data_IF_171316777342
#
_entry.id   IF_171316777342
#
_cell.length_a   1.000
_cell.length_b   1.000
_cell.length_c   1.000
_cell.angle_alpha   90.00
_cell.angle_beta   90.00
_cell.angle_gamma   90.00
#
_symmetry.space_group_name_H-M   'P 1'
#
loop_
_entity.id
_entity.type
_entity.pdbx_description
1 polymer ?
#
# COMPACT_ATOMS: atom_id res chain seq x y z
N UNK A 1 -0.18 -2.31 30.27
CA UNK A 1 -1.44 -1.89 30.08
C UNK A 1 -2.04 -1.56 28.76
N UNK A 2 -2.43 -3.10 27.94
CA UNK A 2 -3.00 -3.06 26.51
C UNK A 2 -4.02 -2.11 26.65
N UNK A 3 -4.43 -0.99 25.38
CA UNK A 3 -4.87 0.41 25.59
C UNK A 3 -6.61 -0.76 24.95
N UNK A 4 -7.72 -0.23 25.28
CA UNK A 4 -8.86 -1.29 24.70
C UNK A 4 -9.03 -1.23 23.10
N UNK A 5 -9.22 -2.24 22.53
CA UNK A 5 -8.59 -2.31 21.39
C UNK A 5 -9.85 -1.92 20.23
N UNK A 6 -11.21 -1.56 21.24
CA UNK A 6 -11.85 -0.77 20.25
C UNK A 6 -12.39 0.90 20.93
N UNK A 7 -11.86 1.68 19.83
CA UNK A 7 -12.97 2.94 20.54
C UNK A 7 -13.76 3.08 19.77
N UNK A 8 -15.34 3.16 20.34
CA UNK A 8 -16.47 3.32 20.23
C UNK A 8 -16.43 4.84 18.78
N UNK A 9 -15.65 5.43 19.19
CA UNK A 9 -15.85 6.90 18.05
C UNK A 9 -15.44 6.05 16.65
N UNK A 10 -14.21 5.38 16.41
CA UNK A 10 -13.97 4.84 15.61
C UNK A 10 -14.84 4.35 14.60
N UNK A 11 -15.66 2.95 15.07
CA UNK A 11 -16.86 2.08 15.03
C UNK A 11 -17.84 3.59 14.47
N UNK A 12 -18.11 4.34 14.99
CA UNK A 12 -19.17 5.67 14.53
C UNK A 12 -18.62 6.34 13.21
N UNK A 13 -17.57 6.73 13.19
CA UNK A 13 -17.05 7.20 12.17
C UNK A 13 -17.09 6.27 10.85
N UNK A 14 -16.65 4.71 11.31
CA UNK A 14 -17.17 3.71 9.53
C UNK A 14 -18.57 3.81 9.41
N UNK A 15 -19.55 3.78 10.46
CA UNK A 15 -20.81 3.70 10.16
C UNK A 15 -21.43 5.01 9.33
N UNK A 16 -20.67 6.55 10.04
CA UNK A 16 -21.43 7.27 8.86
C UNK A 16 -20.83 7.63 7.61
N UNK A 17 -19.47 7.01 7.71
CA UNK A 17 -19.18 6.96 6.29
C UNK A 17 -19.80 5.61 5.19
N UNK A 18 -20.20 4.87 5.87
CA UNK A 18 -21.23 3.93 5.15
C UNK A 18 -22.41 4.30 4.98
N UNK A 19 -23.14 5.11 5.77
CA UNK A 19 -24.16 5.74 5.75
C UNK A 19 -24.12 7.05 4.65
N UNK A 20 -23.05 7.76 4.58
CA UNK A 20 -23.02 9.03 3.47
C UNK A 20 -22.67 8.27 2.27
N UNK A 21 -21.71 7.39 2.10
CA UNK A 21 -22.07 6.41 1.15
C UNK A 21 -23.34 6.06 0.27
N UNK A 22 -23.93 5.20 1.18
CA UNK A 22 -25.10 4.48 0.50
C UNK A 22 -26.30 6.22 0.54
N UNK A 23 -26.14 6.84 1.13
CA UNK A 23 -27.03 7.86 0.67
C UNK A 23 -26.43 9.15 -0.90
N UNK A 24 -24.96 9.06 -0.94
CA UNK A 24 -24.88 9.03 -2.26
C UNK A 24 -25.24 8.72 -3.10
N UNK A 25 -25.19 7.35 -2.81
CA UNK A 25 -25.37 6.13 -4.21
C UNK A 25 -27.15 6.55 -4.80
N UNK A 26 -27.57 6.62 -3.82
CA UNK A 26 -29.39 6.72 -4.09
C UNK A 26 -29.12 7.85 -4.73
N UNK A 27 -29.13 8.97 -4.02
CA UNK A 27 -29.11 10.34 -4.69
C UNK A 27 -28.63 10.53 -6.19
N UNK A 28 -27.40 10.18 -6.63
CA UNK A 28 -27.10 10.24 -7.83
C UNK A 28 -27.42 9.28 -8.88
N UNK A 29 -28.30 8.19 -8.57
CA UNK A 29 -28.75 7.03 -9.18
C UNK A 29 -27.81 6.22 -9.82
N UNK A 30 -26.86 5.94 -9.08
CA UNK A 30 -25.55 5.24 -9.34
C UNK A 30 -26.02 3.65 -8.46
N UNK A 31 -25.82 2.56 -9.45
CA UNK A 31 -26.79 1.26 -9.33
C UNK A 31 -25.91 0.37 -8.00
N UNK A 32 -26.72 0.48 -7.17
CA UNK A 32 -26.12 0.01 -5.89
C UNK A 32 -24.73 -1.16 -6.01
N UNK A 33 -24.74 -1.77 -7.20
CA UNK A 33 -22.98 -2.41 -7.32
C UNK A 33 -22.40 -1.82 -6.57
N UNK A 34 -22.42 -0.76 -7.85
CA UNK A 34 -21.27 -0.26 -8.10
C UNK A 34 -20.71 1.24 -7.36
N UNK A 35 -21.62 1.65 -6.52
CA UNK A 35 -21.20 2.25 -5.26
C UNK A 35 -20.54 1.70 -4.39
N UNK A 36 -21.17 0.85 -3.85
CA UNK A 36 -21.07 -0.43 -2.96
C UNK A 36 -19.18 -0.87 -3.63
N UNK A 37 -19.03 -1.12 -4.53
CA UNK A 37 -17.73 -1.73 -5.34
C UNK A 37 -16.77 -0.97 -5.28
N UNK A 38 -17.04 1.05 -5.63
CA UNK A 38 -16.09 1.83 -5.80
C UNK A 38 -15.66 3.03 -4.82
N UNK A 39 -16.94 3.79 -4.51
CA UNK A 39 -17.06 4.48 -3.26
C UNK A 39 -16.44 3.79 -2.03
N UNK A 40 -17.40 3.05 -1.77
CA UNK A 40 -17.32 2.61 -0.42
C UNK A 40 -15.51 2.10 -0.07
N UNK A 41 -15.37 1.82 -0.97
CA UNK A 41 -13.26 1.55 -0.56
C UNK A 41 -12.86 2.91 -0.27
N UNK A 42 -13.08 3.45 -1.20
CA UNK A 42 -12.34 5.06 -1.31
C UNK A 42 -12.42 5.85 -0.39
N UNK A 43 -13.54 5.93 -0.28
CA UNK A 43 -14.51 6.71 0.75
C UNK A 43 -13.84 6.31 2.37
N UNK A 44 -13.66 4.98 2.90
CA UNK A 44 -12.94 3.81 3.76
C UNK A 44 -11.87 4.82 3.85
N UNK A 45 -10.77 4.31 2.57
CA UNK A 45 -9.50 4.89 2.57
C UNK A 45 -9.29 6.23 2.83
N UNK A 46 -10.34 6.94 2.28
CA UNK A 46 -10.34 8.74 2.95
C UNK A 46 -10.06 8.75 3.74
N UNK A 47 -11.24 8.30 4.88
CA UNK A 47 -11.55 8.27 6.26
C UNK A 47 -10.34 7.85 7.02
N UNK A 48 -9.73 6.71 6.60
CA UNK A 48 -8.64 5.89 7.41
C UNK A 48 -6.82 6.76 7.00
N UNK A 49 -7.38 7.82 5.57
CA UNK A 49 -5.92 8.43 5.45
C UNK A 49 -6.06 9.83 6.23
N UNK A 50 -7.13 9.90 6.63
CA UNK A 50 -7.20 11.22 7.36
C UNK A 50 -6.92 11.13 9.21
N UNK A 51 -7.28 9.89 9.33
CA UNK A 51 -7.04 9.06 10.76
C UNK A 51 -5.44 9.12 10.96
N UNK A 52 -5.30 8.54 9.50
CA UNK A 52 -3.43 8.20 9.14
C UNK A 52 -2.57 9.48 9.95
N UNK A 53 -3.20 10.51 8.97
CA UNK A 53 -2.47 11.36 8.74
C UNK A 53 -2.77 12.42 10.03
N UNK A 54 -3.51 12.29 10.40
CA UNK A 54 -4.16 13.02 11.94
C UNK A 54 -3.11 11.94 12.88
N UNK A 55 -2.95 11.01 13.16
CA UNK A 55 -2.28 10.25 14.18
C UNK A 55 -0.81 10.14 13.13
N UNK A 56 -0.49 10.48 12.57
CA UNK A 56 1.25 11.41 12.13
C UNK A 56 1.26 12.42 12.13
N UNK A 57 0.77 13.32 11.89
CA UNK A 57 1.21 14.84 12.77
C UNK A 57 0.88 15.03 13.97
N UNK A 58 -0.33 13.77 14.73
CA UNK A 58 -0.08 13.98 16.58
C UNK A 58 1.21 13.68 16.89
N UNK A 59 1.82 12.31 16.41
CA UNK A 59 3.11 11.94 16.69
C UNK A 59 4.25 12.96 16.56
N UNK A 60 4.13 13.78 15.56
CA UNK A 60 5.06 14.62 15.35
C UNK A 60 5.18 15.85 15.93
N UNK A 61 3.77 15.81 16.33
CA UNK A 61 3.59 17.34 17.12
C UNK A 61 3.84 17.80 18.56
N UNK A 62 3.41 16.14 19.01
CA UNK A 62 3.65 15.74 20.70
C UNK A 62 4.42 14.92 21.08
N UNK A 63 4.78 15.66 22.47
CA UNK A 63 5.27 14.25 22.83
C UNK A 63 4.89 12.99 23.63
N UNK A 64 3.62 12.38 22.85
CA UNK A 64 2.52 11.74 23.04
C UNK A 64 2.92 10.51 22.18
N UNK A 65 2.86 9.41 22.91
CA UNK A 65 3.24 8.06 22.62
C UNK A 65 2.46 7.92 21.18
N UNK A 66 2.87 7.66 20.15
CA UNK A 66 2.33 7.59 18.81
C UNK A 66 1.36 6.39 18.67
N UNK A 67 0.53 6.67 18.25
CA UNK A 67 -1.06 5.44 18.26
C UNK A 67 -0.58 5.12 16.71
N UNK A 68 0.10 4.79 15.88
CA UNK A 68 0.52 4.39 14.39
C UNK A 68 0.74 2.88 14.53
N UNK A 69 0.54 2.70 15.95
CA UNK A 69 0.55 0.87 16.02
C UNK A 69 -0.69 0.42 16.64
N UNK A 70 -2.23 1.44 16.35
CA UNK A 70 -3.26 1.03 17.03
C UNK A 70 -4.14 -0.23 15.96
N UNK A 71 -5.15 -0.44 17.13
CA UNK A 71 -6.16 -2.02 16.14
C UNK A 71 -6.18 -1.31 14.98
N UNK A 72 -6.38 0.35 14.97
CA UNK A 72 -7.93 0.91 13.63
C UNK A 72 -6.20 1.00 12.25
N UNK A 73 -5.35 0.84 12.55
CA UNK A 73 -4.20 0.25 11.22
C UNK A 73 -4.09 -0.67 10.54
N UNK A 74 -4.72 -1.75 11.31
CA UNK A 74 -4.81 -3.58 11.10
C UNK A 74 -6.05 -3.67 10.25
N UNK A 75 -7.17 -3.07 10.59
CA UNK A 75 -8.68 -2.65 10.27
C UNK A 75 -8.33 -2.68 8.84
N UNK A 76 -7.56 -1.38 8.99
CA UNK A 76 -7.23 -0.52 7.11
C UNK A 76 -6.81 -1.86 6.64
N UNK A 77 -5.80 -1.91 6.62
CA UNK A 77 -4.67 -2.84 6.31
C UNK A 77 -5.54 -3.82 5.49
N UNK A 78 -6.33 -5.28 6.41
CA UNK A 78 -7.29 -6.07 6.56
C UNK A 78 -8.36 -5.63 5.43
N UNK A 79 -8.90 -4.19 5.36
CA UNK A 79 -10.02 -3.97 4.29
C UNK A 79 -9.29 -4.36 3.11
N UNK A 80 -7.90 -3.05 2.92
CA UNK A 80 -7.78 -3.30 1.73
C UNK A 80 -7.27 -4.90 1.30
N UNK A 81 -6.19 -5.75 1.99
CA UNK A 81 -6.09 -6.88 1.63
C UNK A 81 -7.65 -7.63 1.04
N UNK A 82 -8.34 -7.87 1.52
CA UNK A 82 -9.85 -8.32 1.11
C UNK A 82 -10.66 -7.35 0.13
N UNK A 83 -10.13 -6.37 -0.06
CA UNK A 83 -10.67 -5.53 -1.29
C UNK A 83 -9.55 -6.29 -2.66
N UNK A 84 -7.97 -6.18 -2.38
CA UNK A 84 -7.49 -6.37 -3.15
C UNK A 84 -7.30 -8.40 -3.58
N UNK A 85 -7.92 -8.95 -2.81
CA UNK A 85 -8.28 -10.19 -3.22
C UNK A 85 -9.41 -10.61 -4.49
N UNK A 86 -9.70 -9.36 -4.91
CA UNK A 86 -11.21 -9.04 -5.97
C UNK A 86 -10.34 -9.39 -7.80
N UNK A 87 -8.51 -8.96 -7.67
CA UNK A 87 -7.89 -9.25 -8.73
C UNK A 87 -7.56 -10.96 -8.85
N UNK A 88 -8.06 -11.59 -7.93
CA UNK A 88 -7.55 -13.15 -8.18
C UNK A 88 -9.11 -13.98 -8.93
N UNK A 89 -9.91 -13.05 -8.43
CA UNK A 89 -11.22 -14.10 -8.90
C UNK A 89 -12.05 -13.09 -10.36
N UNK A 90 -11.49 -11.78 -10.40
CA UNK A 90 -12.09 -11.25 -11.36
C UNK A 90 -11.18 -11.58 -12.83
N UNK A 91 -11.78 -11.69 -13.99
CA UNK A 91 -11.33 -11.44 -15.47
C UNK A 91 -10.40 -10.89 -15.46
N UNK A 92 -9.21 -10.86 -16.33
CA UNK A 92 -8.61 -10.37 -17.06
C UNK A 92 -9.00 -8.57 -16.96
N UNK A 93 -9.81 -8.51 -18.06
CA UNK A 93 -10.44 -7.22 -18.25
C UNK A 93 -10.77 -6.33 -17.33
N UNK A 94 -11.82 -6.98 -16.18
CA UNK A 94 -12.70 -6.28 -15.03
C UNK A 94 -11.45 -6.60 -13.76
N UNK A 95 -10.29 -6.78 -13.92
CA UNK A 95 -9.11 -6.32 -12.84
C UNK A 95 -8.41 -5.77 -13.57
N UNK A 96 -7.76 -5.60 -14.41
CA UNK A 96 -7.32 -4.28 -14.99
C UNK A 96 -8.50 -2.97 -14.94
N UNK A 97 -9.72 -3.17 -15.47
CA UNK A 97 -10.57 -1.80 -14.99
C UNK A 97 -10.45 -1.59 -13.49
N UNK A 98 -10.89 -2.64 -12.95
CA UNK A 98 -10.61 -1.84 -11.24
C UNK A 98 -9.26 -1.73 -10.84
N UNK A 99 -8.28 -2.07 -11.17
CA UNK A 99 -7.18 -1.58 -11.08
C UNK A 99 -6.89 -0.05 -11.08
N UNK A 100 -7.15 0.05 -12.37
CA UNK A 100 -7.41 2.24 -13.15
C UNK A 100 -7.74 3.30 -12.48
N UNK A 101 -9.26 2.16 -11.67
CA UNK A 101 -10.30 2.95 -11.26
C UNK A 101 -9.86 3.64 -9.56
N UNK A 102 -8.84 2.71 -9.19
CA UNK A 102 -8.16 2.84 -7.98
C UNK A 102 -7.11 3.87 -7.54
N UNK A 103 -6.49 4.42 -9.17
CA UNK A 103 -5.43 4.88 -9.44
C UNK A 103 -5.94 6.11 -10.06
N UNK A 104 -7.41 6.11 -10.53
CA UNK A 104 -7.97 7.95 -11.28
C UNK A 104 -9.02 8.13 -9.79
N UNK A 105 -9.23 8.41 -8.73
CA UNK A 105 -10.67 8.79 -8.37
C UNK A 105 -10.82 10.30 -8.40
N UNK A 106 -9.78 11.02 -9.03
CA UNK A 106 -10.11 12.08 -8.88
C UNK A 106 -10.83 12.45 -10.07
N UNK A 107 -10.37 11.65 -10.91
CA UNK A 107 -11.61 12.05 -12.81
C UNK A 107 -12.65 11.44 -12.51
N UNK A 108 -12.95 10.25 -11.28
CA UNK A 108 -14.08 9.63 -11.10
C UNK A 108 -14.93 10.50 -9.93
N UNK A 109 -14.52 10.63 -9.41
CA UNK A 109 -15.02 11.79 -7.93
C UNK A 109 -15.45 12.95 -8.41
N UNK A 110 -14.66 14.02 -8.99
CA UNK A 110 -14.69 14.99 -9.90
C UNK A 110 -14.91 15.76 -11.15
N UNK A 111 -15.14 14.76 -12.00
CA UNK A 111 -15.91 14.63 -13.30
C UNK A 111 -14.94 15.80 -14.33
N UNK A 112 -13.46 15.57 -14.60
CA UNK A 112 -12.95 15.83 -15.03
C UNK A 112 -11.27 17.03 -13.78
N UNK A 113 -11.12 16.00 -12.96
CA UNK A 113 -10.20 16.78 -12.31
C UNK A 113 -8.58 16.68 -11.88
N UNK A 114 -8.23 15.36 -13.18
CA UNK A 114 -6.74 15.39 -13.50
C UNK A 114 -6.72 16.33 -14.50
N UNK A 115 -5.36 17.29 -14.80
CA UNK A 115 -5.05 17.91 -15.98
C UNK A 115 -5.57 17.62 -16.83
N UNK A 116 -6.43 18.35 -17.94
CA UNK A 116 -6.73 17.67 -18.90
C UNK A 116 -6.21 17.28 -19.81
N UNK A 117 -4.67 17.35 -20.00
CA UNK A 117 -4.11 17.45 -21.20
C UNK A 117 -3.03 15.76 -21.15
N UNK A 118 -2.97 14.85 -19.86
CA UNK A 118 -2.93 13.89 -20.06
C UNK A 118 -4.12 12.77 -19.96
N UNK A 119 -5.66 13.40 -20.28
CA UNK A 119 -6.67 12.40 -20.21
C UNK A 119 -6.68 11.94 -22.15
N UNK A 120 -6.82 10.78 -21.97
CA UNK A 120 -6.94 10.00 -23.15
C UNK A 120 -8.07 9.16 -23.56
N UNK A 121 -8.67 8.99 -24.66
CA UNK A 121 -9.95 8.09 -24.55
C UNK A 121 -9.65 7.05 -24.48
N UNK A 122 -10.35 5.95 -23.79
CA UNK A 122 -10.42 4.43 -23.83
C UNK A 122 -10.66 3.80 -24.96
N UNK A 123 -10.17 3.67 -26.09
CA UNK A 123 -10.82 3.61 -27.86
C UNK A 123 -10.30 2.05 -27.49
N UNK A 124 -10.49 1.19 -26.66
CA UNK A 124 -9.58 -0.46 -27.08
C UNK A 124 -10.65 -1.02 -28.00
N UNK A 125 -9.79 -1.12 -29.26
CA UNK A 125 -11.16 -1.85 -30.34
C UNK A 125 -11.42 -3.26 -30.11
N UNK A 126 -10.56 -3.71 -28.99
CA UNK A 126 -10.33 -5.45 -29.11
C UNK A 126 -11.25 -5.68 -27.82
N UNK A 127 -12.18 -4.79 -27.57
CA UNK A 127 -13.14 -4.96 -26.20
C UNK A 127 -14.47 -4.10 -26.31
N UNK A 128 -15.79 -4.97 -26.45
CA UNK A 128 -16.86 -4.73 -27.38
C UNK A 128 -17.64 -3.74 -26.47
N UNK A 129 -17.00 -3.27 -25.21
CA UNK A 129 -17.72 -2.29 -24.58
C UNK A 129 -16.41 -1.61 -23.96
N UNK A 130 -16.47 -0.21 -23.43
CA UNK A 130 -15.55 0.93 -22.87
C UNK A 130 -14.41 -0.29 -22.38
N UNK A 131 -13.54 -1.04 -21.86
CA UNK A 131 -13.33 -2.13 -21.06
C UNK A 131 -11.96 -1.85 -20.23
N UNK A 132 -11.88 -0.64 -20.25
CA UNK A 132 -10.78 0.06 -19.51
C UNK A 132 -11.43 0.80 -18.25
N UNK A 133 -13.03 0.66 -18.13
CA UNK A 133 -13.55 1.64 -17.15
C UNK A 133 -14.91 0.93 -16.74
N UNK A 134 -15.17 0.48 -15.35
CA UNK A 134 -16.48 0.17 -14.93
C UNK A 134 -17.34 1.10 -14.47
N UNK A 135 -17.15 2.26 -15.05
CA UNK A 135 -18.37 3.29 -15.45
C UNK A 135 -18.14 3.86 -17.10
N UNK A 136 -18.80 3.43 -17.31
CA UNK A 136 -19.57 3.79 -19.23
C UNK A 136 -19.69 5.46 -19.54
N UNK A 137 -19.61 6.23 -18.63
CA UNK A 137 -19.76 7.31 -18.27
C UNK A 137 -18.20 8.20 -18.46
N UNK A 138 -17.28 7.75 -18.10
CA UNK A 138 -16.24 7.99 -17.75
C UNK A 138 -15.12 7.25 -19.25
N UNK A 139 -15.61 7.93 -20.44
CA UNK A 139 -14.58 7.38 -21.98
C UNK A 139 -13.40 7.69 -21.68
N UNK A 140 -12.59 8.47 -20.87
CA UNK A 140 -11.18 8.93 -20.68
C UNK A 140 -10.79 8.49 -19.52
N UNK A 141 -9.40 8.35 -19.48
CA UNK A 141 -8.73 7.75 -18.24
C UNK A 141 -7.01 8.53 -18.36
N UNK A 142 -6.56 8.98 -17.61
CA UNK A 142 -4.71 9.24 -17.52
C UNK A 142 -4.19 8.28 -18.39
N UNK A 143 -3.12 8.90 -18.91
CA UNK A 143 -2.47 8.09 -20.30
C UNK A 143 -2.03 6.50 -20.13
N UNK A 144 -1.04 6.72 -18.82
CA UNK A 144 -0.73 5.50 -18.25
C UNK A 144 -1.63 4.38 -17.79
N UNK A 145 -2.88 4.73 -17.32
CA UNK A 145 -3.93 4.06 -17.24
C UNK A 145 -4.60 3.27 -18.35
N UNK A 146 -4.62 3.63 -19.15
CA UNK A 146 -4.93 3.11 -20.95
C UNK A 146 -4.37 2.31 -21.52
N UNK A 147 -2.51 2.43 -20.84
CA UNK A 147 -1.37 2.14 -21.60
C UNK A 147 -1.18 0.80 -21.20
N UNK A 148 -2.00 0.61 -19.64
CA UNK A 148 -1.62 -0.27 -18.70
C UNK A 148 -2.63 -1.01 -19.28
N UNK A 149 -3.71 -0.42 -19.52
CA UNK A 149 -5.11 -1.73 -19.97
C UNK A 149 -5.38 -2.41 -21.31
N UNK A 150 -4.33 -1.81 -22.40
CA UNK A 150 -3.77 -1.91 -23.53
C UNK A 150 -2.97 -2.98 -23.99
N UNK A 151 -1.48 -2.64 -23.15
CA UNK A 151 -0.18 -3.57 -22.98
C UNK A 151 -0.73 -4.72 -21.82
N UNK A 152 -1.27 -4.41 -20.71
CA UNK A 152 -0.66 -5.07 -20.00
C UNK A 152 -2.16 -6.22 -19.14
N UNK A 153 -2.91 -5.22 -19.38
CA UNK A 153 -4.99 -6.14 -19.09
C UNK A 153 -4.94 -7.88 -19.85
N UNK A 154 -3.91 -7.96 -20.92
CA UNK A 154 -4.47 -8.89 -21.96
C UNK A 154 -3.27 -9.91 -22.17
N UNK A 155 -1.85 -9.45 -21.68
CA UNK A 155 -1.10 -10.19 -21.63
C UNK A 155 -1.21 -11.15 -19.88
N UNK A 156 -1.16 -12.52 -20.01
CA UNK A 156 -1.25 -13.40 -19.35
C UNK A 156 -0.02 -13.55 -17.62
N UNK A 157 0.82 -13.54 -18.65
CA UNK A 157 2.49 -13.47 -17.78
C UNK A 157 2.43 -11.68 -16.81
N UNK A 158 2.03 -10.87 -17.76
CA UNK A 158 1.83 -9.69 -16.95
C UNK A 158 0.89 -9.87 -15.60
N UNK A 159 -0.53 -9.99 -16.26
CA UNK A 159 -1.38 -10.26 -15.17
C UNK A 159 -1.10 -11.39 -14.14
N UNK A 160 -0.35 -12.32 -14.48
CA UNK A 160 0.19 -12.96 -13.26
C UNK A 160 0.41 -12.69 -12.49
N UNK A 161 1.91 -11.95 -13.02
CA UNK A 161 2.50 -10.87 -11.60
C UNK A 161 2.04 -9.90 -10.68
N UNK A 162 0.76 -9.16 -11.87
CA UNK A 162 0.51 -8.28 -10.73
C UNK A 162 -0.12 -9.05 -9.98
N UNK A 163 -0.92 -10.22 -10.17
CA UNK A 163 -1.73 -10.43 -9.24
C UNK A 163 -0.95 -11.09 -7.92
N UNK A 164 0.28 -11.80 -8.05
CA UNK A 164 1.52 -12.07 -7.52
C UNK A 164 1.91 -10.80 -6.24
N UNK A 165 2.04 -10.06 -7.52
CA UNK A 165 2.67 -8.80 -6.42
C UNK A 165 1.33 -8.19 -5.37
N UNK A 166 -0.11 -7.71 -5.86
CA UNK A 166 -0.70 -6.99 -5.08
C UNK A 166 -0.98 -8.65 -3.75
N UNK A 167 -0.98 -10.12 -4.31
CA UNK A 167 -1.30 -11.01 -3.14
C UNK A 167 -0.04 -10.70 -1.75
N UNK A 168 0.86 -10.88 -2.49
CA UNK A 168 2.28 -10.99 -1.71
C UNK A 168 1.79 -9.71 -0.86
N UNK A 169 2.03 -8.46 -1.83
CA UNK A 169 2.51 -7.53 -1.07
C UNK A 169 1.50 -6.96 -0.19
N UNK A 170 -0.28 -7.70 -0.21
CA UNK A 170 -0.86 -7.12 0.93
C UNK A 170 -0.46 -8.30 2.49
N UNK A 171 -0.16 -9.18 2.14
CA UNK A 171 0.41 -10.53 2.80
C UNK A 171 1.00 -9.58 3.56
N UNK A 172 2.30 -9.21 3.14
CA UNK A 172 3.65 -8.73 3.78
C UNK A 172 3.28 -7.61 4.57
N UNK A 173 2.38 -6.36 3.96
CA UNK A 173 1.86 -5.23 4.75
C UNK A 173 1.02 -5.90 6.22
N UNK A 174 0.33 -6.56 6.10
CA UNK A 174 -0.48 -7.47 6.82
C UNK A 174 0.52 -7.92 8.19
N UNK A 175 1.32 -8.49 7.46
CA UNK A 175 1.68 -9.66 9.31
C UNK A 175 3.47 -8.99 9.47
N UNK A 176 3.92 -7.37 8.52
CA UNK A 176 4.63 -6.82 8.91
C UNK A 176 3.77 -5.69 10.49
N UNK A 177 2.95 -5.60 10.36
CA UNK A 177 2.50 -5.17 11.23
C UNK A 177 1.73 -6.23 12.24
N UNK A 178 1.11 -7.60 12.11
CA UNK A 178 1.11 -8.60 13.09
C UNK A 178 2.57 -9.00 14.10
N UNK A 179 3.97 -9.09 13.18
CA UNK A 179 4.44 -9.08 14.07
C UNK A 179 4.78 -7.72 15.02
N UNK A 180 4.62 -6.85 14.86
CA UNK A 180 4.65 -5.58 16.28
C UNK A 180 4.04 -5.93 17.21
N UNK A 181 2.38 -6.48 17.19
CA UNK A 181 1.57 -7.13 18.41
C UNK A 181 2.36 -8.12 19.11
N UNK A 182 2.71 -9.21 17.84
CA UNK A 182 3.38 -10.17 18.64
C UNK A 182 4.47 -10.59 19.60
N UNK A 183 5.70 -9.65 19.10
CA UNK A 183 6.56 -9.11 19.73
C UNK A 183 6.02 -8.57 21.27
N UNK A 184 5.17 -7.22 21.09
CA UNK A 184 4.60 -6.85 22.16
C UNK A 184 3.93 -7.97 23.61
N UNK A 185 3.46 -9.02 22.88
CA UNK A 185 2.67 -9.86 23.27
C UNK A 185 3.43 -11.16 24.11
N UNK A 186 4.73 -11.05 23.97
CA UNK A 186 5.71 -12.25 24.18
C UNK A 186 5.55 -13.64 23.18
N UNK A 187 4.96 -13.25 22.59
CA UNK A 187 4.92 -14.24 21.07
C UNK A 187 6.15 -14.87 20.27
N UNK A 188 7.11 -15.24 20.42
CA UNK A 188 8.33 -15.42 19.97
C UNK A 188 8.46 -16.01 18.77
N UNK A 189 7.88 -17.27 18.67
CA UNK A 189 8.01 -18.21 17.92
C UNK A 189 6.76 -18.07 16.62
N UNK A 190 5.89 -17.12 16.98
CA UNK A 190 5.13 -16.79 15.80
C UNK A 190 5.13 -15.30 15.53
N UNK A 191 5.87 -14.40 16.52
CA UNK A 191 6.74 -13.39 15.75
C UNK A 191 7.68 -13.81 14.84
N UNK A 192 9.11 -14.74 15.07
CA UNK A 192 9.70 -15.57 14.16
C UNK A 192 8.94 -15.73 12.71
N UNK A 193 7.76 -16.66 12.81
CA UNK A 193 6.99 -17.46 11.68
C UNK A 193 6.94 -16.36 10.24
N UNK A 194 5.91 -15.05 11.27
CA UNK A 194 5.05 -14.05 10.77
C UNK A 194 5.85 -13.34 9.70
N UNK A 195 7.29 -12.98 10.90
CA UNK A 195 8.66 -11.93 9.89
C UNK A 195 8.66 -13.11 8.64
N UNK A 196 9.31 -13.90 8.96
CA UNK A 196 9.45 -14.68 7.86
C UNK A 196 8.42 -14.76 6.95
N UNK A 197 7.29 -15.00 6.64
CA UNK A 197 5.94 -15.00 5.82
C UNK A 197 6.29 -13.27 5.12
N UNK A 198 6.28 -12.60 5.87
CA UNK A 198 5.97 -11.17 5.77
C UNK A 198 7.57 -10.69 5.08
N UNK A 199 8.87 -11.21 5.07
CA UNK A 199 9.70 -10.73 4.48
C UNK A 199 9.95 -12.08 2.51
N UNK A 200 9.79 -13.03 3.04
CA UNK A 200 9.14 -13.47 1.83
C UNK A 200 8.45 -13.21 0.64
N UNK A 201 6.84 -12.88 1.19
CA UNK A 201 5.91 -12.26 0.67
C UNK A 201 6.22 -11.37 0.10
N UNK A 202 6.97 -10.06 0.64
CA UNK A 202 7.46 -8.77 0.22
C UNK A 202 8.08 -8.69 -0.94
N UNK A 203 9.26 -9.38 -0.59
CA UNK A 203 10.53 -9.44 -1.25
C UNK A 203 10.28 -10.33 -3.25
N UNK A 204 9.03 -10.95 -2.86
CA UNK A 204 8.68 -11.72 -4.22
C UNK A 204 7.56 -10.80 -4.54
N UNK A 205 6.72 -10.33 -3.75
CA UNK A 205 5.52 -9.33 -4.25
C UNK A 205 6.39 -8.09 -4.93
N UNK A 206 7.21 -7.16 -4.34
CA UNK A 206 8.09 -6.43 -4.89
C UNK A 206 8.84 -6.23 -6.10
N UNK A 207 9.15 -7.41 -6.09
CA UNK A 207 10.31 -7.87 -7.34
C UNK A 207 9.57 -8.36 -8.52
N UNK A 208 8.25 -8.79 -8.46
CA UNK A 208 7.15 -8.74 -9.10
C UNK A 208 6.55 -7.18 -10.49
N UNK A 209 6.29 -6.72 -9.40
CA UNK A 209 6.08 -5.39 -9.57
C UNK A 209 7.58 -4.73 -10.14
N UNK A 210 8.53 -4.55 -9.71
CA UNK A 210 9.70 -3.72 -10.12
C UNK A 210 10.85 -4.66 -11.77
N UNK A 211 10.18 -5.81 -12.12
CA UNK A 211 9.61 -6.86 -13.09
C UNK A 211 8.82 -6.35 -14.21
N UNK A 212 7.84 -6.09 -13.73
CA UNK A 212 6.99 -5.66 -14.59
C UNK A 212 7.34 -4.47 -14.96
N UNK A 213 7.38 -3.43 -14.57
CA UNK A 213 7.84 -1.79 -14.49
C UNK A 213 9.51 -2.23 -15.66
N UNK A 214 10.47 -3.05 -15.74
CA UNK A 214 11.21 -3.27 -16.28
C UNK A 214 10.90 -3.59 -17.49
N UNK A 215 10.19 -4.83 -17.82
CA UNK A 215 9.59 -5.35 -19.22
C UNK A 215 8.96 -4.68 -19.92
N UNK A 216 7.74 -3.88 -19.19
CA UNK A 216 6.78 -2.90 -20.32
C UNK A 216 6.88 -1.73 -19.76
N UNK A 217 6.89 -1.01 -18.61
CA UNK A 217 6.90 0.47 -18.70
C UNK A 217 7.82 0.80 -19.33
N UNK A 218 9.36 0.86 -19.07
CA UNK A 218 10.21 0.90 -19.77
C UNK A 218 10.12 1.76 -21.41
N UNK A 219 9.25 1.13 -22.30
CA UNK A 219 8.59 0.99 -23.81
C UNK A 219 7.80 1.76 -23.51
N UNK A 220 6.84 2.85 -22.29
CA UNK A 220 5.53 3.30 -22.55
C UNK A 220 5.92 4.94 -22.11
N UNK A 221 5.72 5.72 -23.24
CA UNK A 221 5.76 7.54 -22.61
C UNK A 221 5.00 7.47 -21.77
N UNK A 222 3.69 6.99 -21.89
CA UNK A 222 2.90 7.23 -20.43
C UNK A 222 3.81 7.31 -19.40
N UNK A 223 4.24 5.84 -18.80
CA UNK A 223 4.60 6.19 -17.65
C UNK A 223 6.41 6.54 -17.88
N UNK A 224 6.41 7.28 -18.67
CA UNK A 224 7.87 8.37 -18.71
C UNK A 224 9.19 7.21 -19.14
N UNK A 225 8.78 6.05 -19.89
CA UNK A 225 9.28 5.53 -20.31
C UNK A 225 10.74 4.43 -19.71
N UNK A 226 12.01 4.53 -19.40
CA UNK A 226 13.41 4.56 -18.70
C UNK A 226 13.09 4.98 -17.18
N UNK A 227 12.75 6.22 -17.55
CA UNK A 227 12.90 7.05 -15.82
C UNK A 227 11.71 6.45 -15.07
N UNK A 228 10.58 5.78 -15.50
CA UNK A 228 9.78 4.86 -15.35
C UNK A 228 10.23 3.61 -14.16
N UNK A 229 11.40 2.94 -14.70
CA UNK A 229 12.51 1.86 -14.26
C UNK A 229 12.95 2.15 -13.28
N UNK A 230 13.38 3.33 -13.53
CA UNK A 230 14.61 3.82 -12.25
C UNK A 230 13.75 4.46 -11.06
N UNK A 231 11.99 4.99 -11.31
CA UNK A 231 11.62 5.24 -10.08
C UNK A 231 10.90 4.15 -9.16
N UNK A 232 10.47 2.89 -10.15
CA UNK A 232 10.29 1.56 -9.84
C UNK A 232 11.07 0.85 -8.93
N UNK A 233 12.54 1.10 -9.68
CA UNK A 233 13.14 0.14 -8.93
C UNK A 233 13.89 0.83 -7.64
N UNK A 234 13.99 2.00 -7.79
CA UNK A 234 14.33 2.78 -6.50
C UNK A 234 13.39 2.28 -5.29
N UNK A 235 11.91 2.12 -5.35
CA UNK A 235 10.59 2.14 -4.55
C UNK A 235 10.86 0.12 -4.16
N UNK A 236 11.34 -0.63 -5.12
CA UNK A 236 12.30 -1.90 -4.66
C UNK A 236 13.26 -1.89 -3.82
N UNK A 237 13.94 -1.44 -4.18
CA UNK A 237 15.34 -1.16 -3.18
C UNK A 237 15.24 -0.23 -2.04
N UNK A 238 14.05 0.31 -1.96
CA UNK A 238 13.97 1.00 -0.69
C UNK A 238 13.40 -0.14 0.34
N UNK A 239 12.36 -1.31 -0.26
CA UNK A 239 12.33 -2.52 0.64
C UNK A 239 13.48 -3.78 0.52
N UNK A 240 13.99 -3.87 -0.24
CA UNK A 240 15.09 -4.96 -0.55
C UNK A 240 16.26 -4.45 0.34
N UNK A 241 17.10 -3.06 0.33
CA UNK A 241 18.32 -2.98 1.44
C UNK A 241 17.88 -2.92 2.77
N UNK A 242 16.45 -2.07 2.88
CA UNK A 242 16.50 -2.44 4.50
C UNK A 242 16.31 -3.84 4.91
N UNK A 243 15.26 -4.63 4.17
CA UNK A 243 15.39 -6.03 4.64
C UNK A 243 16.92 -7.12 4.63
N UNK A 244 17.62 -6.42 3.68
CA UNK A 244 18.87 -7.47 3.53
C UNK A 244 19.71 -6.99 4.61
N UNK A 245 19.40 -5.55 5.34
CA UNK A 245 20.02 -5.17 6.14
C UNK A 245 19.86 -5.66 7.54
N UNK A 246 18.15 -5.82 7.85
CA UNK A 246 17.84 -6.55 8.71
C UNK A 246 18.43 -7.69 8.59
N UNK A 247 17.73 -8.48 8.22
CA UNK A 247 18.67 -10.32 8.25
C UNK A 247 20.22 -10.07 8.41
N UNK A 248 21.00 -9.65 7.87
CA UNK A 248 22.52 -9.13 7.96
C UNK A 248 22.49 -9.11 9.51
N UNK A 249 21.36 -8.34 10.11
CA UNK A 249 21.74 -7.76 11.43
C UNK A 249 21.92 -9.18 12.31
N UNK A 250 20.53 -9.72 12.61
CA UNK A 250 20.07 -10.87 13.54
C UNK A 250 20.95 -11.67 12.89
N UNK A 251 21.20 -12.04 11.81
CA UNK A 251 23.00 -12.92 11.90
C UNK A 251 23.88 -12.94 12.54
N UNK A 252 23.94 -11.61 12.68
CA UNK A 252 24.75 -11.04 13.44
C UNK A 252 24.54 -10.99 15.06
N UNK A 253 23.69 -11.58 15.52
CA UNK A 253 22.74 -11.24 17.05
C UNK A 253 22.44 -9.84 16.87
N UNK A 254 22.51 -9.37 16.48
CA UNK A 254 22.36 -7.46 16.34
C UNK A 254 20.48 -7.53 16.45
N UNK A 255 20.18 -7.83 17.06
CA UNK A 255 18.61 -7.67 17.46
C UNK A 255 18.03 -6.02 17.03
N UNK A 256 19.13 -5.00 17.96
CA UNK A 256 18.44 -3.82 18.08
C UNK A 256 18.95 -3.07 16.53
N UNK A 257 19.59 -3.79 15.93
CA UNK A 257 19.58 -3.04 14.48
C UNK A 257 18.58 -3.75 13.19
N UNK A 258 18.98 -4.79 13.58
CA UNK A 258 17.41 -5.97 12.68
C UNK A 258 16.19 -5.15 12.79
N UNK A 259 15.45 -4.48 13.91
CA UNK A 259 14.51 -4.37 14.53
C UNK A 259 14.28 -2.46 13.88
N UNK A 260 15.46 -1.94 14.33
CA UNK A 260 15.27 -0.51 12.98
C UNK A 260 15.33 -0.90 11.60
N UNK A 261 16.48 -1.84 10.93
CA UNK A 261 15.93 -2.31 9.47
C UNK A 261 14.62 -2.49 9.00
N UNK A 262 13.73 -3.23 9.83
CA UNK A 262 12.57 -3.85 9.86
C UNK A 262 11.59 -2.88 10.47
N UNK A 263 11.30 -2.14 10.87
CA UNK A 263 10.63 -0.57 11.05
C UNK A 263 10.90 0.04 9.76
N UNK A 264 12.05 0.18 9.22
CA UNK A 264 12.02 0.94 7.55
C UNK A 264 11.43 0.40 6.69
N UNK A 265 12.17 -0.80 6.63
CA UNK A 265 11.23 -1.51 5.48
C UNK A 265 9.74 -1.55 5.49
N UNK A 266 9.12 -1.65 7.02
CA UNK A 266 7.92 -1.50 6.82
C UNK A 266 7.19 -0.48 6.35
N UNK A 267 7.75 1.00 7.01
CA UNK A 267 7.82 2.30 6.80
C UNK A 267 8.02 2.79 4.81
N UNK A 268 9.07 1.95 4.49
CA UNK A 268 8.74 2.11 3.05
C UNK A 268 7.75 1.42 1.98
N UNK A 269 7.48 0.11 2.70
CA UNK A 269 6.08 -0.67 2.21
C UNK A 269 4.84 0.18 2.10
N UNK A 270 4.59 0.90 3.03
CA UNK A 270 3.55 1.14 3.80
C UNK A 270 3.47 3.08 3.03
N UNK A 271 4.46 3.63 2.88
CA UNK A 271 4.96 4.77 2.15
C UNK A 271 4.17 4.39 0.64
N UNK A 272 5.07 3.21 -0.21
CA UNK A 272 4.96 2.94 -1.13
C UNK A 272 3.19 2.29 -1.53
N UNK A 273 2.87 1.99 -0.49
CA UNK A 273 1.02 2.05 -1.04
C UNK A 273 0.14 2.79 -0.43
N UNK A 274 0.39 3.01 0.43
CA UNK A 274 -0.71 4.20 1.49
C UNK A 274 -0.51 5.83 0.82
N UNK A 275 0.97 6.43 1.13
CA UNK A 275 1.92 7.90 0.76
C UNK A 275 0.97 8.01 -0.87
N UNK A 276 1.71 6.91 -1.66
CA UNK A 276 1.35 7.15 -2.57
C UNK A 276 0.29 7.29 -3.32
N UNK A 277 -0.78 6.26 -2.33
CA UNK A 277 -2.11 6.92 -3.57
C UNK A 277 -3.10 7.86 -2.98
N UNK A 278 -2.12 8.36 -1.25
CA UNK A 278 -2.94 9.78 -1.15
C UNK A 278 -2.38 10.94 -1.87
N UNK A 279 -0.84 10.76 -2.22
CA UNK A 279 -0.41 11.99 -3.23
C UNK A 279 -0.73 12.03 -4.47
N UNK A 280 -1.38 10.56 -5.14
CA UNK A 280 -1.91 10.65 -6.25
C UNK A 280 -3.71 11.12 -6.29
N UNK A 281 -4.01 10.98 -4.78
CA UNK A 281 -5.96 11.33 -4.81
C UNK A 281 -5.99 12.61 -4.72
N UNK A 282 -4.38 13.36 -3.92
CA UNK A 282 -4.45 15.02 -3.53
C UNK A 282 -4.09 15.83 -4.44
N UNK A 283 -2.75 15.39 -5.26
CA UNK A 283 -1.17 15.99 -6.12
C UNK A 283 -2.08 15.97 -7.29
N UNK A 284 -2.61 15.01 -7.99
CA UNK A 284 -2.83 14.33 -9.26
C UNK A 284 -3.43 15.37 -10.18
N UNK A 285 -4.18 16.67 -9.45
CA UNK A 285 -4.64 17.80 -9.94
C UNK A 285 -3.86 18.57 -10.53
N UNK A 286 -2.75 18.70 -9.70
CA UNK A 286 -1.58 19.57 -9.67
C UNK A 286 -0.26 19.20 -10.38
N UNK A 287 -0.08 17.86 -10.25
CA UNK A 287 1.20 17.05 -10.87
C UNK A 287 0.57 15.76 -11.51
N UNK A 288 0.33 16.10 -12.62
CA UNK A 288 -0.73 14.59 -13.77
C UNK A 288 1.13 14.58 -14.32
N UNK A 289 0.67 13.40 -15.33
CA UNK A 289 1.91 12.85 -16.55
C UNK A 289 3.08 11.95 -15.44
N UNK A 290 3.61 11.40 -16.64
CA UNK A 290 4.76 11.08 -16.36
C UNK A 290 5.42 11.05 -15.50
N UNK A 291 5.61 12.67 -15.13
CA UNK A 291 6.84 13.03 -14.34
C UNK A 291 6.12 13.10 -12.60
N UNK A 292 5.13 13.37 -12.85
CA UNK A 292 3.92 13.64 -11.24
C UNK A 292 4.23 11.82 -10.92
N UNK A 293 4.05 11.37 -11.69
CA UNK A 293 3.89 9.91 -11.34
C UNK A 293 5.25 9.73 -11.04
N UNK A 294 6.09 10.11 -11.69
CA UNK A 294 7.83 9.26 -10.92
C UNK A 294 7.84 10.18 -9.52
N UNK A 295 7.54 11.44 -9.39
CA UNK A 295 7.72 12.15 -8.05
C UNK A 295 6.76 11.41 -6.92
N UNK A 296 5.67 11.15 -7.14
CA UNK A 296 4.84 10.46 -6.51
C UNK A 296 5.71 8.75 -5.71
N UNK A 297 5.97 8.65 -6.93
CA UNK A 297 7.07 7.16 -6.19
C UNK A 297 7.95 7.15 -5.89
N UNK A 298 8.98 8.44 -6.41
CA UNK A 298 9.92 8.25 -5.32
C UNK A 298 9.89 9.16 -3.70
N UNK A 299 8.99 9.79 -3.82
CA UNK A 299 9.30 10.49 -2.77
C UNK A 299 7.48 9.73 -1.33
N UNK A 300 6.79 8.84 -1.84
CA UNK A 300 5.76 8.04 -1.35
C UNK A 300 6.66 7.16 -0.35
N UNK A 301 7.31 6.22 -0.45
CA UNK A 301 8.58 5.17 0.48
C UNK A 301 9.27 6.43 1.67
N UNK A 302 9.94 7.19 0.78
CA UNK A 302 10.77 8.09 1.72
C UNK A 302 10.12 9.05 2.95
N UNK A 303 8.78 8.94 2.59
CA UNK A 303 7.49 9.80 3.45
C UNK A 303 6.99 7.92 4.43
N UNK A 304 7.12 7.44 4.28
CA UNK A 304 6.77 6.16 4.63
C UNK A 304 8.20 5.64 6.01
N UNK A 305 9.10 5.39 5.66
CA UNK A 305 10.42 5.32 6.47
C UNK A 305 10.37 6.48 7.29
N UNK A 306 10.51 8.12 7.11
CA UNK A 306 10.43 9.04 8.11
C UNK A 306 9.70 8.82 9.15
N UNK A 307 8.05 8.66 8.60
CA UNK A 307 7.33 8.47 9.59
C UNK A 307 6.79 6.87 10.59
N UNK A 308 7.64 6.33 9.93
CA UNK A 308 7.52 4.89 10.94
C UNK A 308 8.90 5.02 11.81
N UNK A 309 9.65 5.57 11.93
CA UNK A 309 10.87 5.73 12.18
C UNK A 309 11.11 6.72 13.57
N UNK A 310 10.44 7.40 13.40
CA UNK A 310 10.03 8.94 14.39
C UNK A 310 8.91 8.47 14.87
N UNK A 311 8.07 7.67 14.72
CA UNK A 311 6.89 6.76 15.31
C UNK A 311 7.84 5.91 16.39
N UNK A 312 8.08 4.90 15.72
CA UNK A 312 9.02 4.18 16.36
C UNK A 312 9.91 4.70 17.80
N UNK A 313 10.56 5.57 17.41
CA UNK A 313 11.67 6.51 18.25
C UNK A 313 10.70 7.09 19.27
N UNK A 314 9.22 7.79 18.99
CA UNK A 314 8.20 8.00 20.38
C UNK A 314 7.64 6.89 21.10
N UNK A 315 7.62 5.41 20.49
CA UNK A 315 7.58 4.84 21.27
C UNK A 315 8.08 3.99 22.11
N UNK A 316 9.46 4.44 21.81
CA UNK A 316 10.18 3.58 22.98
C UNK A 316 10.78 2.15 21.80
N UNK A 317 10.44 2.05 20.33
CA UNK A 317 10.76 0.85 20.03
C UNK A 317 12.12 0.24 19.97
N UNK A 318 12.98 1.02 20.10
CA UNK A 318 14.39 1.02 19.82
C UNK A 318 15.31 1.14 21.22
N UNK A 319 14.34 1.03 22.49
CA UNK A 319 14.76 1.52 23.70
C UNK A 319 15.00 -0.33 24.07
N UNK A 320 16.02 -0.60 24.70
CA UNK A 320 16.20 -1.94 25.09
C UNK A 320 15.38 -2.58 25.82
N UNK A 321 14.91 -1.58 27.01
CA UNK A 321 14.14 -1.87 27.88
C UNK A 321 12.65 -2.20 27.45
N UNK A 322 12.25 -2.02 26.50
CA UNK A 322 10.67 -2.44 25.74
C UNK A 322 10.59 -3.74 25.51
N UNK A 323 11.84 -4.28 25.58
CA UNK A 323 11.79 -6.04 25.31
C UNK A 323 12.67 -6.84 26.48
N UNK A 324 12.39 -6.81 27.30
CA UNK A 324 13.09 -7.21 28.66
C UNK A 324 13.73 -8.56 28.54
N UNK A 325 12.28 -9.41 27.69
CA UNK A 325 12.62 -11.15 27.72
C UNK A 325 13.43 -11.31 26.77
N UNK A 326 14.01 -10.66 25.63
CA UNK A 326 14.92 -10.54 24.35
C UNK A 326 16.54 -10.15 24.50
N UNK A 327 16.45 -9.92 25.56
CA UNK A 327 17.74 -9.37 26.32
C UNK A 327 18.98 -9.75 26.63
N UNK A 328 18.82 -11.18 26.90
CA UNK A 328 19.69 -12.08 27.08
C UNK A 328 19.87 -13.59 26.24
N UNK A 329 21.33 -14.32 26.41
CA UNK A 329 21.93 -14.54 25.47
C UNK A 329 21.18 -16.05 24.62
N UNK A 330 20.18 -16.24 24.68
CA UNK A 330 19.07 -17.48 24.08
C UNK A 330 19.36 -17.25 22.49
N UNK A 331 18.89 -16.07 21.97
CA UNK A 331 19.06 -15.24 20.37
C UNK A 331 20.33 -16.48 19.92
N UNK A 332 21.49 -16.46 20.59
CA UNK A 332 23.14 -17.56 20.04
C UNK A 332 22.69 -18.79 19.98
N UNK A 333 21.83 -19.46 20.85
CA UNK A 333 21.77 -20.92 20.48
C UNK A 333 20.53 -21.30 19.46
N UNK A 334 19.58 -20.54 19.24
CA UNK A 334 18.82 -21.32 17.80
C UNK A 334 19.16 -20.72 16.66
N UNK A 335 19.79 -19.82 16.34
CA UNK A 335 19.84 -19.23 15.37
C UNK A 335 21.31 -19.99 14.21
N UNK A 336 22.14 -20.54 15.26
CA UNK A 336 23.00 -21.32 14.84
C UNK A 336 22.80 -22.69 14.11
N UNK A 337 21.71 -23.24 14.20
CA UNK A 337 21.00 -24.66 14.09
C UNK A 337 20.21 -24.18 12.97
N UNK A 338 20.13 -22.87 12.16
CA UNK A 338 19.11 -23.06 10.94
C UNK A 338 19.85 -22.85 9.83
N UNK A 339 21.15 -22.93 9.29
CA UNK A 339 21.81 -23.20 8.12
C UNK A 339 21.41 -24.38 7.71
#
# INVERSE_FOLDING_TARGET
MVPPMFDPRVASFAVLGLLLTWFAAYYWGLGFPIVAWLALPLMISFVYSLLTGKSVVEALASDTKSTLWSPWMFAWIAFWMAFDLRYWYLPGNLAGAAFVTIYDPSHHLFGGGAAKSDLIPCTNTNATSSGCSFLPEYPTHVSWNVALFNQGAFDPWVMLRLRAHVLLNSIGLFFNGAQLYLISSGKEKQNRLVGRVAIFSQVVGTSNAYYIAWTTHGAIDAYGNEKSVWAFGSMWLSILVPAGLGMRAIYKGDVASHRRWMIRMYGALFGSFFYWRFMALVLQPLLSGPNGWLFYTCVSWMLGIVTFEISAQKAGMFDAQFYPELSEPLVKADYIHIG
#
